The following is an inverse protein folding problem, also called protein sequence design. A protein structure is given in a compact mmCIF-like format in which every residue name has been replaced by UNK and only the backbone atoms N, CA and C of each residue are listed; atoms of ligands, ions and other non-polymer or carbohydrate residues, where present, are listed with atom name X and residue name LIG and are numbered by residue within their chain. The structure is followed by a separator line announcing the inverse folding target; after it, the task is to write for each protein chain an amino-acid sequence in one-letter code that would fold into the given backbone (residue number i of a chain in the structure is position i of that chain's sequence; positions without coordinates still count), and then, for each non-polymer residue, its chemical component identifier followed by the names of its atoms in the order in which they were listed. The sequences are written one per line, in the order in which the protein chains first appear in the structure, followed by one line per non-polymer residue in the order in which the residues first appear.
data_IF_300158456747
#
_entry.id   IF_300158456747
#
_cell.length_a   1.000
_cell.length_b   1.000
_cell.length_c   1.000
_cell.angle_alpha   90.00
_cell.angle_beta   90.00
_cell.angle_gamma   90.00
#
_symmetry.space_group_name_H-M   'P 1'
#
loop_
_entity.id
_entity.type
_entity.pdbx_description
1 polymer ?
#
# COMPACT_ATOMS: atom_id res chain seq x y z
N UNK A 1 25.30 75.78 -26.36
CA UNK A 1 26.67 74.50 -27.03
C UNK A 1 26.58 73.48 -25.73
N UNK A 2 26.62 71.79 -26.22
CA UNK A 2 26.93 71.43 -27.52
C UNK A 2 25.92 69.96 -27.07
N UNK A 3 25.12 69.63 -28.34
CA UNK A 3 25.36 68.23 -28.86
C UNK A 3 25.93 67.28 -28.22
N UNK A 4 25.21 66.03 -27.78
CA UNK A 4 24.74 64.76 -28.49
C UNK A 4 24.81 63.75 -27.76
N UNK A 5 24.86 62.36 -27.33
CA UNK A 5 23.88 61.53 -28.70
C UNK A 5 23.21 60.13 -28.15
N UNK A 6 22.51 59.53 -28.97
CA UNK A 6 21.46 58.51 -28.20
C UNK A 6 22.27 57.65 -28.59
N UNK A 7 21.76 55.98 -28.36
CA UNK A 7 21.64 54.78 -29.01
C UNK A 7 22.13 53.67 -27.93
N UNK A 8 21.45 52.93 -26.86
CA UNK A 8 20.14 51.99 -27.42
C UNK A 8 21.35 50.45 -27.56
N UNK A 9 20.51 49.41 -27.00
CA UNK A 9 20.38 48.22 -27.11
C UNK A 9 21.27 47.02 -26.26
N UNK A 10 20.53 45.79 -25.49
CA UNK A 10 20.63 44.50 -25.39
C UNK A 10 20.74 44.08 -23.51
N UNK A 11 18.65 43.81 -23.65
CA UNK A 11 18.41 42.27 -23.26
C UNK A 11 18.37 41.47 -22.10
N UNK A 12 17.39 41.30 -21.72
CA UNK A 12 16.94 39.94 -21.21
C UNK A 12 18.15 39.06 -20.30
N UNK A 13 17.78 39.40 -18.78
CA UNK A 13 17.34 37.53 -18.69
C UNK A 13 16.47 37.55 -17.60
N UNK A 14 15.08 37.35 -17.66
CA UNK A 14 14.35 36.97 -16.36
C UNK A 14 14.60 36.11 -16.04
N UNK A 15 15.15 36.09 -14.53
CA UNK A 15 14.98 34.91 -13.76
C UNK A 15 13.97 33.73 -13.80
N UNK A 16 13.85 33.20 -14.73
CA UNK A 16 13.31 31.98 -14.60
C UNK A 16 13.32 31.19 -13.30
N UNK A 17 12.62 31.49 -12.42
CA UNK A 17 12.50 30.55 -11.13
C UNK A 17 11.90 28.98 -11.59
N UNK A 18 13.46 28.08 -12.39
CA UNK A 18 13.20 26.53 -12.27
C UNK A 18 12.50 26.35 -11.07
N UNK A 19 10.97 25.67 -11.46
CA UNK A 19 10.52 25.39 -10.53
C UNK A 19 10.99 23.39 -10.34
N UNK A 20 12.02 23.46 -9.44
CA UNK A 20 12.50 22.26 -9.17
C UNK A 20 11.74 20.98 -9.15
N UNK A 21 11.54 20.29 -10.04
CA UNK A 21 10.54 19.10 -10.01
C UNK A 21 11.53 18.31 -9.76
N UNK A 22 11.17 17.32 -8.73
CA UNK A 22 12.25 15.95 -8.29
C UNK A 22 11.86 14.81 -9.50
N UNK A 23 12.37 13.68 -9.27
CA UNK A 23 12.04 12.54 -9.89
C UNK A 23 10.53 12.36 -9.10
N UNK A 24 9.54 11.76 -10.19
CA UNK A 24 8.23 11.62 -10.34
C UNK A 24 8.22 9.70 -10.70
N UNK A 25 7.52 8.70 -9.74
CA UNK A 25 7.75 7.45 -10.20
C UNK A 25 5.93 7.40 -10.12
N UNK A 26 5.94 7.24 -11.58
CA UNK A 26 4.04 7.14 -11.74
C UNK A 26 4.04 5.43 -12.43
N UNK A 27 2.94 4.35 -11.21
CA UNK A 27 3.04 3.23 -10.94
C UNK A 27 1.19 3.04 -11.97
N UNK A 28 1.69 1.99 -11.89
CA UNK A 28 0.37 1.32 -12.53
C UNK A 28 -1.03 1.56 -11.55
N UNK A 29 -0.72 1.45 -10.83
CA UNK A 29 -2.17 1.44 -9.26
C UNK A 29 -2.61 3.01 -9.14
N UNK A 30 -1.72 3.96 -10.24
CA UNK A 30 -2.15 5.31 -10.21
C UNK A 30 -1.80 5.84 -9.33
N UNK A 31 -0.67 5.40 -8.45
CA UNK A 31 0.20 6.12 -7.39
C UNK A 31 0.95 6.64 -8.37
N UNK A 32 1.04 7.98 -7.55
CA UNK A 32 2.82 9.15 -7.94
C UNK A 32 3.63 8.78 -6.66
N UNK A 33 5.29 8.65 -6.78
CA UNK A 33 5.91 9.34 -5.77
C UNK A 33 6.91 9.93 -6.15
N UNK A 34 6.87 10.80 -5.48
CA UNK A 34 7.89 12.27 -5.95
C UNK A 34 9.22 11.04 -4.66
N UNK A 35 10.32 11.06 -5.68
CA UNK A 35 11.32 10.31 -5.57
C UNK A 35 12.69 11.30 -5.82
N UNK A 36 13.64 10.47 -5.15
CA UNK A 36 15.09 10.82 -5.86
C UNK A 36 15.30 9.00 -6.33
N UNK A 37 15.69 8.96 -7.58
CA UNK A 37 15.58 7.80 -7.98
C UNK A 37 16.89 7.41 -8.00
N UNK A 38 17.63 5.97 -7.42
CA UNK A 38 18.91 6.17 -6.97
C UNK A 38 19.43 4.61 -8.28
N UNK A 39 19.17 3.48 -8.34
CA UNK A 39 18.81 2.67 -9.70
C UNK A 39 17.84 2.46 -9.83
N UNK A 40 17.77 2.04 -11.25
CA UNK A 40 17.16 1.37 -12.04
C UNK A 40 17.63 -0.22 -12.76
N UNK A 41 17.48 -0.94 -11.87
CA UNK A 41 17.72 -2.39 -12.07
C UNK A 41 16.70 -3.60 -13.07
N UNK A 42 16.85 -3.93 -13.71
CA UNK A 42 15.63 -5.45 -14.73
C UNK A 42 14.42 -5.64 -13.99
N UNK A 43 14.85 -5.73 -12.55
CA UNK A 43 13.18 -5.97 -11.62
C UNK A 43 12.84 -5.24 -10.75
N UNK A 44 13.27 -4.43 -10.57
CA UNK A 44 13.58 -3.49 -9.21
C UNK A 44 13.86 -2.07 -9.39
N UNK A 45 13.69 -1.07 -9.29
CA UNK A 45 14.04 0.47 -9.19
C UNK A 45 13.88 0.72 -7.30
N UNK A 46 15.24 1.31 -7.01
CA UNK A 46 15.73 1.91 -5.99
C UNK A 46 15.43 3.42 -6.11
N UNK A 47 14.75 3.79 -4.47
CA UNK A 47 14.37 5.39 -4.82
C UNK A 47 14.42 5.73 -3.46
N UNK A 48 14.89 7.00 -2.92
CA UNK A 48 14.13 7.78 -1.70
C UNK A 48 12.82 8.25 -2.03
N UNK A 49 12.41 8.20 -0.86
CA UNK A 49 11.39 9.42 -0.97
C UNK A 49 11.70 11.08 -1.04
N UNK A 50 11.29 11.88 -2.02
CA UNK A 50 11.64 13.42 -1.64
C UNK A 50 11.49 13.84 -0.41
N UNK A 51 10.42 13.88 0.28
CA UNK A 51 10.38 14.25 1.48
C UNK A 51 10.77 13.26 2.77
N UNK A 52 11.64 12.14 2.73
CA UNK A 52 12.51 12.31 3.19
C UNK A 52 14.18 11.47 2.69
N UNK A 53 14.91 12.08 2.17
CA UNK A 53 16.05 11.74 1.59
C UNK A 53 16.89 10.97 2.98
N UNK A 54 17.08 11.78 3.69
CA UNK A 54 18.17 10.50 4.91
C UNK A 54 17.05 9.50 5.47
N UNK A 55 16.33 9.19 4.55
CA UNK A 55 15.49 7.78 5.39
C UNK A 55 16.27 6.59 4.92
N UNK A 56 15.46 5.47 4.72
CA UNK A 56 15.67 4.14 3.79
C UNK A 56 15.58 4.40 2.46
N UNK A 57 16.22 3.44 1.69
CA UNK A 57 15.80 3.17 0.45
C UNK A 57 14.97 2.39 0.20
N UNK A 58 14.24 2.89 -0.32
CA UNK A 58 12.76 1.95 -1.02
C UNK A 58 12.81 1.14 -2.45
N UNK A 59 12.36 0.23 -2.63
CA UNK A 59 12.55 -0.52 -3.74
C UNK A 59 10.77 -0.64 -4.39
N UNK A 60 11.12 -0.32 -5.47
CA UNK A 60 9.20 -0.62 -6.50
C UNK A 60 9.57 -1.28 -7.45
N UNK A 61 9.22 -2.63 -7.73
CA UNK A 61 9.08 -3.65 -8.65
C UNK A 61 8.85 -3.03 -9.79
N UNK A 62 9.64 -3.02 -11.42
CA UNK A 62 9.86 -2.22 -12.46
C UNK A 62 8.03 -2.49 -13.43
N UNK A 63 7.75 -3.78 -12.70
CA UNK A 63 6.65 -4.52 -13.26
C UNK A 63 5.40 -3.82 -12.85
N UNK A 64 5.66 -3.20 -11.92
CA UNK A 64 4.51 -2.09 -11.15
C UNK A 64 4.72 -0.68 -11.56
N UNK A 65 5.71 -0.22 -12.50
CA UNK A 65 5.40 0.93 -12.80
C UNK A 65 5.10 1.56 -14.33
N UNK A 66 4.64 2.56 -14.62
CA UNK A 66 4.43 3.36 -15.77
C UNK A 66 5.38 3.73 -16.61
N UNK A 67 5.79 4.78 -15.86
CA UNK A 67 6.64 5.29 -16.17
C UNK A 67 7.53 6.43 -15.11
N UNK A 68 9.04 6.74 -15.03
CA UNK A 68 9.88 8.26 -14.24
C UNK A 68 9.82 9.28 -15.00
N UNK A 69 9.15 10.00 -14.54
CA UNK A 69 9.81 11.59 -14.88
C UNK A 69 11.08 11.81 -13.98
N UNK A 70 12.10 12.12 -14.78
CA UNK A 70 12.97 12.99 -14.00
C UNK A 70 13.05 14.10 -13.49
N UNK A 71 14.10 14.41 -12.94
CA UNK A 71 14.07 16.32 -12.38
C UNK A 71 14.24 17.04 -13.63
N UNK A 72 15.08 16.77 -14.71
CA UNK A 72 15.28 16.87 -16.21
C UNK A 72 14.50 17.21 -17.25
N UNK A 73 12.98 16.67 -16.56
CA UNK A 73 12.22 16.53 -17.58
C UNK A 73 11.86 15.14 -18.40
N UNK A 74 13.37 14.34 -18.55
CA UNK A 74 13.16 13.20 -19.65
C UNK A 74 12.46 12.46 -18.55
N UNK A 75 12.03 11.43 -19.48
CA UNK A 75 10.75 9.98 -19.00
C UNK A 75 11.89 8.73 -19.54
N UNK A 76 11.87 7.99 -18.33
CA UNK A 76 11.82 6.48 -19.02
C UNK A 76 10.39 6.16 -18.69
N UNK A 77 10.22 5.07 -19.83
CA UNK A 77 8.71 4.22 -20.06
C UNK A 77 8.67 2.77 -19.82
N UNK A 78 8.31 2.23 -18.64
CA UNK A 78 8.13 0.41 -18.36
C UNK A 78 7.08 0.01 -18.73
N UNK A 79 6.15 0.64 -19.14
CA UNK A 79 4.24 0.29 -19.85
C UNK A 79 3.95 1.22 -21.03
N UNK A 80 4.42 0.77 -21.95
CA UNK A 80 4.05 1.62 -23.41
C UNK A 80 2.03 1.72 -23.09
N UNK A 81 1.87 1.00 -23.00
CA UNK A 81 0.49 1.03 -23.39
C UNK A 81 -0.68 1.50 -21.90
N UNK A 82 -0.16 1.32 -20.94
CA UNK A 82 -0.45 2.15 -19.48
C UNK A 82 0.22 3.85 -19.80
N UNK A 83 1.11 3.89 -20.55
CA UNK A 83 1.62 5.22 -20.29
C UNK A 83 1.03 6.24 -21.44
N UNK A 84 0.11 5.45 -22.82
CA UNK A 84 -0.32 5.79 -23.89
C UNK A 84 -1.94 6.21 -23.33
N UNK A 85 -2.20 5.34 -22.41
CA UNK A 85 -3.73 5.05 -21.35
C UNK A 85 -3.43 6.93 -21.12
N UNK A 86 -2.65 6.94 -20.05
CA UNK A 86 -2.43 8.05 -19.06
C UNK A 86 -2.57 8.99 -19.84
N UNK A 87 -2.00 9.29 -21.15
CA UNK A 87 -1.28 10.26 -21.91
C UNK A 87 -2.44 10.68 -22.76
N UNK A 88 -3.25 9.69 -22.75
CA UNK A 88 -4.89 10.51 -23.69
C UNK A 88 -5.94 10.70 -22.77
N UNK A 89 -6.26 10.40 -21.65
CA UNK A 89 -6.30 10.74 -20.41
C UNK A 89 -6.24 12.15 -20.37
N UNK A 90 -5.15 12.84 -20.22
CA UNK A 90 -4.60 13.89 -20.17
C UNK A 90 -5.00 14.81 -20.88
N UNK A 91 -5.34 14.50 -21.92
CA UNK A 91 -5.90 15.32 -23.25
C UNK A 91 -7.14 15.52 -23.44
N UNK A 92 -8.10 14.46 -22.76
CA UNK A 92 -9.44 14.92 -22.59
C UNK A 92 -9.86 14.32 -21.57
N UNK A 93 -9.43 15.40 -20.30
CA UNK A 93 -10.20 15.30 -19.13
C UNK A 93 -11.91 14.89 -19.00
N UNK A 94 -12.15 13.55 -19.03
CA UNK A 94 -13.49 13.57 -18.39
C UNK A 94 -13.76 14.31 -16.65
N UNK A 95 -14.60 14.66 -16.01
CA UNK A 95 -14.58 15.79 -15.33
C UNK A 95 -14.59 14.58 -14.27
N UNK A 96 -13.10 14.11 -13.50
CA UNK A 96 -12.65 13.66 -12.33
C UNK A 96 -13.01 14.48 -11.11
N UNK A 97 -13.91 13.92 -10.20
CA UNK A 97 -13.96 14.56 -8.52
C UNK A 97 -13.05 15.00 -8.23
N UNK A 98 -12.04 16.18 -8.76
CA UNK A 98 -11.32 16.73 -7.90
C UNK A 98 -11.05 16.30 -6.33
N UNK A 99 -10.60 15.36 -6.12
CA UNK A 99 -10.69 14.82 -4.44
C UNK A 99 -9.81 16.62 -4.16
N UNK A 100 -10.73 17.57 -3.45
CA UNK A 100 -10.15 18.07 -2.43
C UNK A 100 -8.86 17.64 -1.46
N UNK A 101 -7.86 18.25 -1.68
CA UNK A 101 -6.78 17.76 -0.70
C UNK A 101 -7.67 18.20 0.97
N UNK A 102 -7.99 16.78 1.71
CA UNK A 102 -8.55 16.57 2.66
C UNK A 102 -7.48 17.96 3.93
N UNK A 103 -8.47 18.69 4.93
CA UNK A 103 -7.96 18.87 5.71
C UNK A 103 -7.24 17.65 6.66
N UNK A 104 -5.77 17.99 7.05
CA UNK A 104 -4.75 16.85 7.99
C UNK A 104 -6.36 16.48 9.11
N UNK A 105 -5.79 15.23 8.87
CA UNK A 105 -6.51 14.09 9.86
C UNK A 105 -6.24 15.13 11.55
N UNK A 106 -6.78 14.35 12.72
CA UNK A 106 -6.62 14.79 13.80
C UNK A 106 -4.94 14.00 14.10
N UNK A 107 -5.20 13.18 13.81
CA UNK A 107 -3.38 12.18 13.94
C UNK A 107 -2.13 12.75 13.06
N UNK A 108 -2.32 13.56 12.16
CA UNK A 108 -1.24 14.34 11.36
C UNK A 108 0.11 14.58 12.62
N UNK A 109 1.31 13.46 12.33
CA UNK A 109 2.59 13.58 12.91
C UNK A 109 2.41 13.12 14.35
N UNK A 110 1.19 12.13 15.18
CA UNK A 110 0.70 11.88 16.72
C UNK A 110 1.60 10.49 16.10
N UNK A 111 1.33 9.95 15.27
CA UNK A 111 1.76 8.55 15.13
C UNK A 111 2.65 8.18 13.83
N UNK A 112 3.96 6.99 14.10
CA UNK A 112 4.86 6.80 12.89
C UNK A 112 4.53 4.86 13.03
N UNK A 113 4.89 4.72 11.92
CA UNK A 113 4.43 3.14 12.10
C UNK A 113 5.16 1.94 12.90
N UNK A 114 5.02 1.21 13.62
CA UNK A 114 5.25 0.81 14.57
C UNK A 114 4.40 1.05 16.56
N UNK A 115 4.11 2.41 16.18
CA UNK A 115 3.25 2.75 17.18
C UNK A 115 2.09 1.84 17.59
N UNK A 116 1.65 1.80 19.06
CA UNK A 116 0.54 1.57 19.36
C UNK A 116 -0.59 2.85 19.52
N UNK A 117 -1.77 2.18 18.73
CA UNK A 117 -2.86 3.28 18.45
C UNK A 117 -4.08 3.13 19.15
N UNK A 118 -4.60 3.72 19.78
CA UNK A 118 -5.81 3.46 21.25
C UNK A 118 -6.56 4.91 20.80
N UNK A 119 -7.65 4.70 19.70
CA UNK A 119 -8.57 6.02 19.84
C UNK A 119 -9.79 5.34 19.38
N UNK A 120 -10.57 6.07 20.02
CA UNK A 120 -12.03 5.67 19.36
C UNK A 120 -12.77 4.13 19.49
N UNK A 121 -12.01 3.75 20.47
CA UNK A 121 -12.09 2.07 20.15
C UNK A 121 -11.45 1.45 19.12
N UNK A 122 -10.72 1.84 18.38
CA UNK A 122 -9.36 0.69 17.68
C UNK A 122 -8.55 0.40 18.29
N UNK A 123 -8.06 -0.24 18.46
CA UNK A 123 -6.70 -0.63 19.42
C UNK A 123 -5.77 -1.29 17.57
N UNK A 124 -4.67 -1.22 18.21
CA UNK A 124 -3.70 -2.18 17.01
C UNK A 124 -2.35 -1.69 17.24
N UNK A 125 -1.34 -2.00 16.00
CA UNK A 125 0.03 -1.77 15.67
C UNK A 125 -0.17 -0.54 14.68
N UNK A 126 0.57 0.40 14.59
CA UNK A 126 0.41 1.37 12.82
C UNK A 126 1.43 0.78 11.91
N UNK A 127 0.60 0.13 10.66
CA UNK A 127 1.30 -0.33 9.88
C UNK A 127 1.95 0.98 9.01
N UNK A 128 0.83 1.65 8.81
CA UNK A 128 1.48 2.76 7.65
C UNK A 128 0.65 4.27 8.09
N UNK A 129 1.21 5.35 7.99
CA UNK A 129 0.60 6.81 7.82
C UNK A 129 1.40 7.56 7.27
N UNK A 130 0.45 8.51 6.58
CA UNK A 130 1.44 9.47 5.63
C UNK A 130 1.14 10.91 6.45
N UNK A 131 1.55 12.01 5.46
CA UNK A 131 1.75 13.10 6.37
C UNK A 131 0.75 13.97 6.65
N UNK A 132 -0.31 13.10 6.14
CA UNK A 132 -1.96 14.22 6.38
C UNK A 132 -2.13 13.44 7.36
N UNK A 133 -1.99 12.21 8.53
CA UNK A 133 -2.58 11.60 9.72
C UNK A 133 -3.30 10.31 9.06
N UNK A 134 -3.69 10.08 7.93
CA UNK A 134 -3.96 8.98 7.56
C UNK A 134 -3.49 7.53 7.73
N UNK A 135 -4.17 6.52 8.13
CA UNK A 135 -2.94 5.52 8.43
C UNK A 135 -3.70 3.90 8.22
N UNK A 136 -2.58 3.64 8.26
CA UNK A 136 -3.83 1.34 8.60
C UNK A 136 -2.83 1.10 10.18
N UNK A 137 -4.06 0.50 10.53
CA UNK A 137 -3.66 0.24 11.77
C UNK A 137 -3.90 -1.54 12.00
N UNK A 138 -3.10 -2.55 12.25
CA UNK A 138 -3.16 -3.92 12.40
C UNK A 138 -4.08 -4.06 13.53
N UNK A 139 -4.35 -5.39 13.91
CA UNK A 139 -5.08 -5.73 15.31
C UNK A 139 -4.59 -6.74 16.06
N UNK A 140 -4.88 -6.21 17.06
CA UNK A 140 -3.90 -6.97 18.46
C UNK A 140 -4.33 -8.00 18.46
N UNK A 141 -5.30 -8.21 18.13
CA UNK A 141 -6.44 -9.61 18.13
C UNK A 141 -5.81 -10.68 16.87
N UNK A 142 -5.72 -11.72 16.73
CA UNK A 142 -5.47 -12.86 15.72
C UNK A 142 -6.10 -14.21 15.97
N UNK A 143 -6.96 -14.33 14.83
CA UNK A 143 -7.01 -16.27 14.61
C UNK A 143 -6.75 -17.07 13.35
N UNK A 144 -6.98 -17.97 13.80
CA UNK A 144 -6.40 -19.12 12.81
C UNK A 144 -7.61 -19.67 12.30
N UNK A 145 -8.17 -19.44 10.60
CA UNK A 145 -9.48 -19.41 10.38
C UNK A 145 -9.57 -19.87 9.26
N UNK A 146 -10.28 -20.40 8.32
CA UNK A 146 -10.32 -20.95 6.80
C UNK A 146 -10.79 -19.37 6.34
N UNK A 147 -10.36 -19.18 4.52
CA UNK A 147 -11.05 -18.52 4.24
C UNK A 147 -12.05 -18.45 3.56
N UNK A 148 -12.71 -19.95 3.16
CA UNK A 148 -13.74 -19.99 2.93
C UNK A 148 -14.20 -21.68 3.26
N UNK A 149 -15.47 -22.07 3.44
CA UNK A 149 -15.95 -23.59 4.33
C UNK A 149 -16.03 -24.40 3.31
N UNK A 150 -15.90 -23.97 1.62
CA UNK A 150 -16.59 -24.67 0.74
C UNK A 150 -15.74 -25.28 0.15
N UNK A 151 -15.34 -26.66 -0.09
CA UNK A 151 -14.52 -27.77 -0.83
C UNK A 151 -14.26 -27.17 -2.01
N UNK A 152 -12.90 -27.53 -3.12
CA UNK A 152 -12.33 -27.12 -3.68
C UNK A 152 -13.48 -27.59 -5.19
N UNK A 153 -14.01 -28.42 -4.88
CA UNK A 153 -15.15 -29.09 -6.07
C UNK A 153 -16.54 -27.82 -6.26
N UNK A 154 -16.86 -27.42 -5.05
CA UNK A 154 -17.72 -26.08 -4.78
C UNK A 154 -17.38 -24.60 -4.71
N UNK A 155 -16.30 -24.33 -4.79
CA UNK A 155 -15.41 -23.33 -4.59
C UNK A 155 -15.62 -22.48 -5.75
N UNK A 156 -16.56 -20.85 -5.46
CA UNK A 156 -16.64 -19.62 -6.45
C UNK A 156 -15.87 -18.53 -6.30
N UNK A 157 -15.24 -18.44 -7.92
CA UNK A 157 -14.50 -17.16 -7.85
C UNK A 157 -15.53 -15.73 -7.12
N UNK A 158 -15.47 -15.20 -6.35
CA UNK A 158 -15.83 -14.17 -6.15
C UNK A 158 -15.49 -12.86 -6.88
N UNK A 159 -15.05 -12.15 -7.17
CA UNK A 159 -14.05 -11.59 -8.34
C UNK A 159 -13.35 -10.51 -6.52
N UNK A 160 -12.77 -11.09 -5.83
CA UNK A 160 -11.92 -10.12 -4.75
C UNK A 160 -10.60 -10.00 -4.85
N UNK A 161 -10.34 -9.30 -5.91
CA UNK A 161 -9.07 -9.33 -6.66
C UNK A 161 -8.19 -7.68 -6.55
N UNK A 162 -8.78 -6.74 -5.45
CA UNK A 162 -8.09 -5.84 -4.91
C UNK A 162 -6.90 -6.38 -4.73
N UNK A 163 -5.37 -5.55 -5.18
CA UNK A 163 -4.26 -6.67 -3.69
C UNK A 163 -3.95 -5.65 -3.15
N UNK A 164 -4.14 -4.11 -3.25
CA UNK A 164 -3.55 -3.13 -2.28
C UNK A 164 -4.49 -2.82 -1.07
N UNK A 165 -5.80 -2.84 -1.28
CA UNK A 165 -6.98 -2.27 -0.39
C UNK A 165 -7.98 -3.18 0.08
N UNK A 166 -8.08 -4.13 1.37
CA UNK A 166 -8.68 -5.08 1.40
C UNK A 166 -10.11 -4.01 1.88
N UNK A 167 -9.83 -2.90 2.46
CA UNK A 167 -11.21 -2.55 2.49
C UNK A 167 -12.29 -2.84 1.38
N UNK A 168 -12.08 -2.83 -0.40
CA UNK A 168 -12.27 -2.56 -1.42
C UNK A 168 -13.16 -4.12 -1.44
N UNK A 169 -12.62 -5.21 -1.02
CA UNK A 169 -12.89 -5.97 -1.16
C UNK A 169 -13.75 -6.43 0.06
N UNK A 170 -13.74 -6.43 1.48
CA UNK A 170 -14.72 -6.19 2.25
C UNK A 170 -15.96 -5.54 2.27
N UNK A 171 -15.69 -4.56 1.40
CA UNK A 171 -17.17 -3.92 1.11
C UNK A 171 -17.98 -4.39 -0.35
N UNK A 172 -16.88 -4.98 -1.15
CA UNK A 172 -17.32 -5.75 -2.37
C UNK A 172 -18.14 -7.13 -1.89
N UNK A 173 -17.51 -8.08 -0.79
CA UNK A 173 -18.17 -8.72 -0.13
C UNK A 173 -19.21 -8.67 0.98
N UNK A 174 -19.34 -7.47 1.21
CA UNK A 174 -21.23 -6.80 1.97
C UNK A 174 -22.09 -6.49 1.62
N UNK A 175 -21.40 -5.98 0.08
CA UNK A 175 -22.59 -5.84 -1.23
C UNK A 175 -23.03 -7.55 -1.89
N UNK A 176 -22.29 -8.84 -2.16
CA UNK A 176 -22.83 -9.90 -2.60
C UNK A 176 -23.37 -10.81 -1.41
N UNK A 177 -23.39 -9.91 0.15
CA UNK A 177 -24.08 -10.90 1.29
C UNK A 177 -25.10 -10.06 1.19
N UNK A 178 -25.42 -8.99 1.05
CA UNK A 178 -26.99 -7.79 1.31
C UNK A 178 -27.93 -8.53 0.05
N UNK A 179 -26.75 -8.64 -1.36
CA UNK A 179 -27.87 -9.24 -2.45
C UNK A 179 -27.99 -11.11 -2.31
N UNK A 180 -27.83 -11.32 -0.92
CA UNK A 180 -28.17 -12.81 -0.62
C UNK A 180 -26.93 -13.52 -1.40
N UNK A 181 -25.80 -13.34 -2.25
CA UNK A 181 -25.31 -14.21 -3.06
C UNK A 181 -23.98 -15.39 -2.39
N UNK A 182 -23.45 -14.73 -1.19
CA UNK A 182 -22.58 -14.84 -0.32
C UNK A 182 -23.45 -15.13 1.25
N UNK A 183 -22.96 -15.85 2.26
CA UNK A 183 -23.14 -15.78 3.54
C UNK A 183 -21.77 -15.67 4.22
N UNK A 184 -21.73 -14.83 4.98
CA UNK A 184 -20.64 -14.44 6.23
C UNK A 184 -20.48 -15.89 7.09
N UNK A 185 -20.68 -16.40 7.29
CA UNK A 185 -20.71 -17.80 7.86
C UNK A 185 -20.01 -18.80 7.00
N UNK A 186 -19.71 -18.89 5.72
CA UNK A 186 -19.33 -20.03 5.16
C UNK A 186 -18.06 -18.97 4.58
N UNK A 187 -17.84 -18.12 5.33
CA UNK A 187 -16.28 -17.01 4.90
C UNK A 187 -15.74 -16.56 5.78
N UNK A 188 -15.36 -17.21 7.28
CA UNK A 188 -14.76 -17.21 8.75
C UNK A 188 -13.71 -16.20 8.50
N UNK A 189 -12.95 -15.49 7.87
CA UNK A 189 -12.03 -14.89 8.00
C UNK A 189 -12.34 -13.32 7.84
N UNK A 190 -13.43 -13.57 6.54
CA UNK A 190 -14.00 -12.19 6.62
C UNK A 190 -14.88 -11.88 7.85
N UNK A 191 -16.03 -13.03 8.14
CA UNK A 191 -16.54 -12.56 9.12
C UNK A 191 -15.95 -12.36 10.62
N UNK A 192 -14.85 -12.48 11.00
CA UNK A 192 -14.39 -12.39 12.14
C UNK A 192 -13.48 -11.20 11.98
N UNK A 193 -13.14 -10.62 10.87
CA UNK A 193 -12.56 -8.98 10.64
C UNK A 193 -13.99 -8.22 11.43
N UNK A 194 -14.97 -8.25 10.07
CA UNK A 194 -16.25 -7.74 10.34
C UNK A 194 -16.41 -7.62 12.01
N UNK A 195 -16.47 -8.76 12.45
CA UNK A 195 -17.02 -8.83 14.01
C UNK A 195 -16.27 -8.42 15.19
N UNK A 196 -14.72 -7.51 14.63
CA UNK A 196 -14.29 -7.15 15.29
C UNK A 196 -14.52 -5.64 15.45
N UNK A 197 -15.53 -4.99 14.91
CA UNK A 197 -16.22 -3.78 14.84
C UNK A 197 -16.07 -3.04 13.74
N UNK A 198 -16.99 -2.14 13.38
CA UNK A 198 -16.98 -0.98 12.23
C UNK A 198 -16.01 -0.79 11.71
N UNK A 199 -15.50 -0.77 10.22
CA UNK A 199 -13.98 -0.39 9.96
C UNK A 199 -13.04 -1.38 9.61
N UNK A 200 -13.33 -2.21 10.54
CA UNK A 200 -11.85 -3.49 10.33
C UNK A 200 -12.19 -4.50 9.39
N UNK A 201 -11.48 -4.82 8.24
CA UNK A 201 -11.28 -5.60 7.53
C UNK A 201 -10.75 -6.49 7.51
N UNK A 202 -10.56 -7.65 6.38
CA UNK A 202 -9.46 -8.56 5.80
C UNK A 202 -8.65 -8.01 5.13
N UNK A 203 -7.05 -7.61 5.17
CA UNK A 203 -6.14 -7.14 4.19
C UNK A 203 -5.98 -7.81 2.87
N UNK A 204 -5.85 -7.36 2.39
CA UNK A 204 -5.51 -7.34 1.00
C UNK A 204 -3.94 -7.46 0.91
N UNK A 205 -3.51 -8.86 -0.11
CA UNK A 205 -1.99 -9.31 -0.37
C UNK A 205 -1.34 -7.82 0.00
N UNK A 206 -1.02 -6.61 -0.33
CA UNK A 206 -0.12 -6.11 -0.41
C UNK A 206 0.04 -5.31 1.03
N UNK A 207 -1.15 -5.29 1.75
CA UNK A 207 -1.13 -4.94 3.06
C UNK A 207 -0.55 -5.58 4.26
N UNK A 208 -0.93 -6.96 3.90
CA UNK A 208 0.08 -8.03 4.81
C UNK A 208 1.58 -7.92 4.67
N UNK A 209 1.80 -7.89 3.05
CA UNK A 209 3.03 -7.25 2.75
C UNK A 209 3.64 -6.41 3.77
N UNK A 210 2.89 -5.07 4.02
CA UNK A 210 3.31 -4.16 4.51
C UNK A 210 3.74 -4.57 5.59
N UNK A 211 3.19 -5.14 6.69
CA UNK A 211 3.41 -5.76 8.00
C UNK A 211 4.41 -6.58 7.93
N UNK A 212 5.09 -7.22 6.75
CA UNK A 212 6.07 -8.00 6.77
C UNK A 212 7.08 -7.47 6.73
N UNK A 213 7.05 -5.95 5.71
CA UNK A 213 7.95 -4.92 6.04
C UNK A 213 8.80 -4.49 6.99
N UNK A 214 7.37 -3.68 7.74
CA UNK A 214 7.82 -3.93 9.09
C UNK A 214 8.44 -4.07 10.58
N UNK A 215 7.59 -5.68 10.62
CA UNK A 215 8.02 -6.27 10.92
C UNK A 215 9.26 -6.89 11.02
N UNK A 216 9.70 -6.30 9.99
CA UNK A 216 11.83 -6.94 9.82
C UNK A 216 12.52 -5.28 9.66
N UNK A 217 11.68 -4.43 9.48
CA UNK A 217 12.58 -3.18 10.01
C UNK A 217 13.42 -2.93 8.08
N UNK A 218 12.40 -3.37 7.28
CA UNK A 218 12.79 -3.67 5.58
C UNK A 218 13.17 -4.97 5.54
N UNK A 219 12.82 -5.53 3.80
CA UNK A 219 12.35 -6.78 3.27
C UNK A 219 14.18 -7.35 3.01
N UNK A 220 15.28 -6.78 3.33
CA UNK A 220 16.52 -6.64 2.73
C UNK A 220 17.99 -7.64 3.77
N UNK A 221 17.31 -7.34 4.61
CA UNK A 221 18.38 -7.96 5.88
C UNK A 221 17.27 -8.57 7.22
N UNK A 222 17.44 -9.63 7.93
CA UNK A 222 17.13 -10.34 8.91
C UNK A 222 17.27 -9.45 9.87
N UNK A 223 16.32 -8.73 10.91
CA UNK A 223 16.41 -7.85 11.96
C UNK A 223 15.84 -8.43 13.13
N UNK A 224 16.67 -9.07 13.88
CA UNK A 224 16.30 -9.92 15.13
C UNK A 224 14.99 -8.69 16.00
N UNK A 225 16.02 -7.55 16.61
CA UNK A 225 15.95 -6.24 17.06
C UNK A 225 14.59 -5.97 16.89
N UNK A 226 14.34 -5.63 15.71
CA UNK A 226 13.02 -5.14 14.56
C UNK A 226 11.99 -5.55 15.46
N UNK A 227 12.13 -7.32 15.18
CA UNK A 227 11.34 -8.65 15.34
C UNK A 227 10.60 -8.47 16.75
N UNK A 228 12.08 -8.67 17.74
CA UNK A 228 11.84 -8.80 19.41
C UNK A 228 10.82 -7.25 19.74
N UNK A 229 11.26 -6.05 19.05
CA UNK A 229 10.50 -5.04 19.38
C UNK A 229 8.93 -4.90 19.10
N UNK A 230 8.69 -5.21 17.94
CA UNK A 230 7.10 -5.68 16.67
C UNK A 230 6.36 -6.62 18.03
N UNK A 231 7.35 -7.72 18.07
CA UNK A 231 6.40 -8.42 19.45
C UNK A 231 6.26 -8.47 20.76
N UNK A 232 7.05 -7.66 21.15
CA UNK A 232 7.06 -7.04 22.72
C UNK A 232 5.89 -6.04 22.72
N UNK A 233 5.63 -5.17 21.67
CA UNK A 233 4.70 -4.31 21.35
C UNK A 233 3.49 -5.12 21.52
N UNK A 234 3.49 -6.40 20.48
CA UNK A 234 1.84 -7.02 20.35
C UNK A 234 1.73 -7.50 21.94
N UNK A 235 2.72 -8.22 22.37
CA UNK A 235 2.55 -8.70 23.63
C UNK A 235 1.50 -7.97 25.29
N UNK A 236 2.54 -6.67 24.73
CA UNK A 236 2.68 -5.13 25.76
C UNK A 236 1.36 -5.05 25.52
N UNK A 237 0.49 -5.48 24.87
CA UNK A 237 -0.68 -4.80 24.81
C UNK A 237 -2.01 -6.09 24.57
N UNK A 238 -1.22 -7.45 24.84
CA UNK A 238 -2.51 -8.46 25.32
C UNK A 238 -2.39 -9.46 23.81
N UNK A 239 -2.28 -9.21 22.98
CA UNK A 239 -1.86 -9.77 21.57
C UNK A 239 -0.64 -10.76 21.42
N UNK A 240 -0.91 -11.75 20.30
CA UNK A 240 0.32 -12.76 20.10
C UNK A 240 1.10 -12.58 19.45
N UNK A 241 2.41 -12.96 19.56
CA UNK A 241 3.30 -13.00 18.77
C UNK A 241 3.42 -13.39 17.40
N UNK A 242 3.85 -12.57 16.32
CA UNK A 242 4.34 -13.03 15.05
C UNK A 242 5.12 -13.86 14.86
N UNK A 243 5.10 -14.89 14.10
CA UNK A 243 5.88 -15.89 13.55
C UNK A 243 6.29 -15.75 11.98
N UNK A 244 7.86 -15.67 11.63
CA UNK A 244 8.29 -15.55 10.31
C UNK A 244 8.03 -16.16 9.24
N UNK A 245 7.88 -17.81 10.08
CA UNK A 245 7.30 -18.93 9.00
C UNK A 245 5.48 -19.44 8.83
N UNK A 246 5.04 -18.15 9.61
CA UNK A 246 3.39 -19.41 9.47
C UNK A 246 2.89 -18.08 8.39
N UNK A 247 2.16 -18.51 7.81
CA UNK A 247 1.28 -17.96 6.91
C UNK A 247 0.15 -17.21 7.22
N UNK A 248 -0.14 -15.92 6.34
CA UNK A 248 -1.48 -15.19 6.97
C UNK A 248 -2.60 -14.86 5.55
N UNK A 249 -3.72 -15.43 5.79
CA UNK A 249 -4.67 -14.80 4.60
C UNK A 249 -4.60 -13.53 4.47
N UNK A 250 -5.34 -13.01 3.19
CA UNK A 250 -5.54 -12.01 2.73
C UNK A 250 -6.77 -11.91 2.30
N UNK A 251 -7.22 -11.04 1.82
CA UNK A 251 -8.60 -11.29 1.30
C UNK A 251 -8.82 -11.15 -0.26
N UNK A 252 -7.35 -11.30 -0.66
CA UNK A 252 -7.21 -11.25 -2.08
C UNK A 252 -7.58 -12.66 -2.68
N UNK A 253 -8.55 -12.99 -3.78
CA UNK A 253 -8.15 -14.34 -4.21
C UNK A 253 -6.89 -14.58 -5.21
N UNK A 254 -6.70 -15.90 -5.12
CA UNK A 254 -5.82 -16.62 -6.48
C UNK A 254 -6.45 -16.58 -7.35
N UNK A 255 -5.85 -17.23 -8.77
CA UNK A 255 -5.86 -17.08 -10.08
C UNK A 255 -7.32 -18.47 -9.67
N UNK A 256 -7.01 -19.26 -9.39
CA UNK A 256 -8.40 -20.54 -9.27
C UNK A 256 -8.98 -20.01 -8.25
N UNK A 257 -10.08 -20.31 -8.30
CA UNK A 257 -12.02 -20.06 -7.26
C UNK A 257 -11.78 -20.81 -5.65
N UNK A 258 -10.84 -21.93 -5.95
CA UNK A 258 -10.60 -22.50 -4.53
C UNK A 258 -9.28 -21.89 -4.02
N UNK A 259 -8.88 -21.00 -4.33
CA UNK A 259 -7.04 -20.44 -3.76
C UNK A 259 -7.48 -18.60 -3.36
N UNK A 260 -6.53 -18.54 -2.44
CA UNK A 260 -6.16 -17.52 -1.79
C UNK A 260 -5.33 -16.85 -1.49
N UNK A 261 -4.68 -15.58 -2.09
CA UNK A 261 -3.28 -15.00 -2.05
C UNK A 261 -3.10 -15.26 -0.16
N UNK A 262 -1.82 -15.51 0.02
CA UNK A 262 -0.96 -16.01 1.66
C UNK A 262 0.31 -15.05 1.68
N UNK A 263 0.32 -14.92 2.85
CA UNK A 263 2.00 -14.43 2.95
C UNK A 263 2.68 -14.46 4.34
N UNK A 264 4.32 -14.82 4.34
CA UNK A 264 4.69 -15.21 5.19
C UNK A 264 5.36 -14.03 5.94
N UNK A 265 5.73 -13.60 6.72
CA UNK A 265 6.84 -12.65 7.34
C UNK A 265 8.44 -12.94 7.45
N UNK A 266 8.55 -13.18 6.43
CA UNK A 266 9.97 -14.02 6.03
C UNK A 266 10.60 -13.02 5.53
N UNK A 267 11.99 -13.04 5.11
CA UNK A 267 12.68 -12.22 4.15
C UNK A 267 13.18 -13.06 3.02
N UNK A 268 12.82 -14.42 3.08
CA UNK A 268 13.46 -14.93 2.12
C UNK A 268 11.93 -15.47 1.11
N UNK A 269 11.85 -15.14 -0.42
CA UNK A 269 10.92 -15.53 -1.09
C UNK A 269 10.91 -17.16 -1.23
N UNK A 270 9.43 -17.62 -1.62
CA UNK A 270 8.62 -16.46 -2.52
C UNK A 270 7.65 -15.97 -1.50
N UNK A 271 7.50 -14.58 -1.65
CA UNK A 271 6.83 -13.82 -0.32
C UNK A 271 5.26 -14.10 -0.31
N UNK A 272 4.55 -14.03 -1.72
CA UNK A 272 3.02 -14.88 -2.04
C UNK A 272 3.12 -15.85 -2.32
N UNK A 273 2.29 -16.74 -1.68
CA UNK A 273 1.84 -17.81 -2.06
C UNK A 273 -0.31 -18.08 -2.07
N UNK A 274 -0.30 -18.99 -3.30
CA UNK A 274 -1.80 -19.25 -3.20
C UNK A 274 -2.31 -20.37 -3.30
N UNK A 275 -2.74 -20.65 -1.94
CA UNK A 275 -3.57 -21.32 -1.00
C UNK A 275 -4.69 -21.75 -0.79
N UNK A 276 -5.19 -23.18 -0.59
CA UNK A 276 -6.63 -23.30 -0.39
C UNK A 276 -7.49 -22.23 0.56
N UNK A 277 -8.72 -22.05 0.55
CA UNK A 277 -9.74 -21.49 1.51
C UNK A 277 -10.11 -21.82 1.87
N UNK A 278 -9.75 -23.73 1.99
CA UNK A 278 -10.14 -24.48 2.97
C UNK A 278 -9.80 -24.50 3.96
N UNK A 279 -8.15 -24.20 4.23
CA UNK A 279 -7.31 -24.71 5.29
C UNK A 279 -6.94 -23.49 6.05
N UNK A 280 -7.05 -23.74 7.23
CA UNK A 280 -7.14 -22.61 8.19
C UNK A 280 -5.11 -22.02 8.46
N UNK A 281 -5.28 -20.69 7.71
CA UNK A 281 -3.71 -19.38 8.45
C UNK A 281 -4.55 -18.70 9.23
N UNK A 282 -3.60 -18.13 9.66
CA UNK A 282 -3.55 -16.74 10.31
C UNK A 282 -4.01 -16.04 9.72
N UNK A 283 -4.96 -15.24 10.73
CA UNK A 283 -5.54 -13.69 10.24
C UNK A 283 -5.41 -12.55 11.32
N UNK A 284 -4.98 -11.00 10.47
CA UNK A 284 -4.90 -10.20 11.82
C UNK A 284 -6.30 -9.44 10.24
N UNK A 285 -6.47 -8.27 11.11
CA UNK A 285 -7.78 -7.31 10.58
C UNK A 285 -6.62 -5.77 10.27
N UNK A 286 -7.34 -5.09 9.43
CA UNK A 286 -7.16 -3.86 9.39
C UNK A 286 -7.42 -2.74 9.43
N UNK A 287 -7.43 -2.02 9.67
CA UNK A 287 -8.38 -0.87 10.32
C UNK A 287 -8.01 0.89 9.64
N UNK A 288 -8.65 1.59 8.73
CA UNK A 288 -8.57 2.82 8.36
C UNK A 288 -8.63 3.78 9.39
N UNK A 289 -7.34 4.47 9.52
CA UNK A 289 -7.59 6.06 10.17
C UNK A 289 -7.33 7.29 10.01
#
# INVERSE_FOLDING_TARGET
MKKGLISLLFLLSCGVWDAAAQDLIVKKDGTNVEAKVLEIGEKDIKYKKASHLDGPTYLVSVANVVYIRFEDGSTDIFSQEDYDRLAAEAKNPAPQKQSKRSAPSAFAGRYQPGDYFDENGVRGIVIEVDAEGHGIVMSIAQANLRWCEFKKSDAVRLGLDDQHDGAVNQAAFARMADEGKVRWEDYPAFKWCRDLGEGWYLPAINEVLRIGHLYNNGRIKFDRKAREQFNNRLKEHGGVKMDRLMYYFSSTEGDDAWTAMTTHMGIEPPFVEQTSKNISFLVRAMHKF
#
